data_IF_505731162361
#
_entry.id   IF_505731162361
#
_cell.length_a   1.000
_cell.length_b   1.000
_cell.length_c   1.000
_cell.angle_alpha   90.00
_cell.angle_beta   90.00
_cell.angle_gamma   90.00
#
_symmetry.space_group_name_H-M   'P 1'
#
loop_
_entity.id
_entity.type
_entity.pdbx_description
1 polymer ?
#
# COMPACT_ATOMS: atom_id res chain seq x y z
N UNK A 1 10.24 73.60 -58.75
CA UNK A 1 10.16 73.51 -57.53
C UNK A 1 10.09 71.89 -57.13
N UNK A 2 11.22 70.77 -57.28
CA UNK A 2 11.19 69.60 -56.69
C UNK A 2 11.29 68.54 -55.59
N UNK A 3 10.01 68.29 -55.95
CA UNK A 3 10.44 67.58 -54.21
C UNK A 3 10.84 66.59 -54.49
N UNK A 4 12.03 66.35 -53.33
CA UNK A 4 12.86 64.55 -53.16
C UNK A 4 11.93 64.17 -52.51
N UNK A 5 11.51 63.04 -52.29
CA UNK A 5 10.65 61.83 -51.32
C UNK A 5 11.97 61.19 -50.85
N UNK A 6 12.46 61.50 -49.97
CA UNK A 6 13.53 60.37 -49.11
C UNK A 6 13.02 59.15 -48.92
N UNK A 7 12.69 58.19 -49.43
CA UNK A 7 12.12 57.10 -48.63
C UNK A 7 13.43 56.31 -47.54
N UNK A 8 13.05 56.59 -46.80
CA UNK A 8 14.14 55.95 -45.32
C UNK A 8 13.76 54.62 -45.66
N UNK A 9 14.34 53.69 -46.62
CA UNK A 9 14.33 51.76 -46.13
C UNK A 9 14.70 51.89 -44.81
N UNK A 10 14.20 51.93 -43.38
CA UNK A 10 14.26 51.28 -42.54
C UNK A 10 14.58 49.24 -42.90
N UNK A 11 15.62 49.20 -43.11
CA UNK A 11 15.91 47.69 -42.72
C UNK A 11 15.76 47.38 -41.66
N UNK A 12 14.41 46.23 -41.91
CA UNK A 12 14.19 45.19 -40.35
C UNK A 12 15.41 44.40 -41.26
N UNK A 13 16.61 44.71 -39.82
CA UNK A 13 17.12 43.08 -39.60
C UNK A 13 16.07 42.05 -39.01
N UNK A 14 16.09 41.33 -39.55
CA UNK A 14 15.40 40.15 -38.95
C UNK A 14 16.41 39.94 -37.49
N UNK A 15 15.82 40.02 -36.75
CA UNK A 15 16.79 39.64 -35.10
C UNK A 15 16.72 38.03 -35.40
N UNK A 16 17.83 37.36 -35.89
CA UNK A 16 18.36 35.94 -35.90
C UNK A 16 17.51 35.23 -34.57
N UNK A 17 16.71 34.66 -34.24
CA UNK A 17 16.07 33.91 -33.04
C UNK A 17 17.28 32.65 -32.99
N UNK A 18 17.91 32.65 -31.91
CA UNK A 18 18.80 31.38 -31.33
C UNK A 18 18.02 30.32 -30.77
N UNK A 19 17.51 29.04 -30.78
CA UNK A 19 17.29 28.16 -30.40
C UNK A 19 17.75 26.94 -29.18
N UNK A 20 17.82 26.96 -28.31
CA UNK A 20 18.71 26.32 -27.36
C UNK A 20 17.77 25.46 -26.81
N UNK A 21 18.56 23.69 -25.96
CA UNK A 21 17.33 22.84 -25.39
C UNK A 21 18.57 22.46 -24.48
N UNK A 22 18.71 22.58 -22.83
CA UNK A 22 18.92 22.40 -21.95
C UNK A 22 18.78 21.54 -20.41
N UNK A 23 19.27 21.20 -20.29
CA UNK A 23 18.34 20.04 -18.94
C UNK A 23 18.88 21.27 -17.15
N UNK A 24 18.20 20.82 -16.59
CA UNK A 24 18.45 21.53 -15.24
C UNK A 24 17.94 20.17 -14.41
N UNK A 25 19.16 20.46 -13.40
CA UNK A 25 18.60 19.21 -12.54
C UNK A 25 17.24 19.15 -11.62
N UNK A 26 16.48 18.00 -11.67
CA UNK A 26 15.77 17.93 -11.81
C UNK A 26 15.56 17.41 -9.42
N UNK A 27 14.11 17.04 -8.94
CA UNK A 27 14.33 16.67 -7.40
C UNK A 27 13.85 15.37 -7.18
N UNK A 28 14.23 14.46 -6.08
CA UNK A 28 13.84 13.29 -5.53
C UNK A 28 13.55 13.67 -4.58
N UNK A 29 12.37 12.44 -4.46
CA UNK A 29 11.87 12.47 -3.15
C UNK A 29 11.50 10.87 -2.74
N UNK A 30 11.69 10.66 -1.50
CA UNK A 30 11.72 8.86 -0.87
C UNK A 30 10.89 9.04 0.41
N UNK A 31 10.88 7.64 0.56
CA UNK A 31 9.50 7.24 1.74
C UNK A 31 10.22 5.67 2.25
N UNK A 32 10.52 5.45 3.22
CA UNK A 32 10.59 4.16 3.94
C UNK A 32 9.27 4.26 4.37
N UNK A 33 8.41 3.38 3.68
CA UNK A 33 6.70 2.91 3.93
C UNK A 33 6.81 1.73 5.71
N UNK A 34 8.13 1.78 6.13
CA UNK A 34 8.28 1.03 7.59
C UNK A 34 8.31 1.90 8.59
N UNK A 35 8.95 3.11 8.20
CA UNK A 35 9.19 4.55 9.22
C UNK A 35 7.99 4.99 9.62
N UNK A 36 7.05 4.07 10.44
CA UNK A 36 6.21 5.06 10.82
C UNK A 36 6.18 6.16 11.83
N UNK A 37 7.33 6.30 12.33
CA UNK A 37 7.85 7.18 13.60
C UNK A 37 7.45 8.82 13.73
N UNK A 38 7.28 9.05 12.56
CA UNK A 38 7.10 10.53 11.90
C UNK A 38 5.59 11.38 11.51
N UNK A 39 4.80 10.14 12.05
CA UNK A 39 3.11 10.04 11.43
C UNK A 39 2.38 10.13 12.53
N UNK A 40 1.91 11.49 13.13
CA UNK A 40 0.71 11.79 14.05
C UNK A 40 -0.01 12.16 13.27
N UNK A 41 -1.29 11.19 12.78
CA UNK A 41 -2.49 12.26 11.90
C UNK A 41 -3.22 12.50 13.35
N UNK A 42 -3.53 13.74 13.39
CA UNK A 42 -4.24 14.92 14.02
C UNK A 42 -5.72 14.34 13.49
N UNK A 43 -6.51 13.25 14.06
CA UNK A 43 -7.50 12.59 14.41
C UNK A 43 -8.90 13.75 13.86
N UNK A 44 -9.02 15.06 14.27
CA UNK A 44 -9.93 15.89 14.73
C UNK A 44 -10.16 16.63 13.09
N UNK A 45 -8.99 16.21 11.81
CA UNK A 45 -9.68 16.97 10.79
C UNK A 45 -10.62 16.17 9.64
N UNK A 46 -10.69 15.17 9.72
CA UNK A 46 -11.33 14.04 8.71
C UNK A 46 -12.47 13.70 8.84
N UNK A 47 -13.39 14.05 8.21
CA UNK A 47 -15.01 13.15 8.04
C UNK A 47 -14.94 12.79 6.73
N UNK A 48 -15.33 11.39 7.21
CA UNK A 48 -15.92 10.28 6.60
C UNK A 48 -16.98 10.24 5.56
N UNK A 49 -17.00 9.72 5.03
CA UNK A 49 -18.03 9.96 3.97
C UNK A 49 -18.21 9.01 3.04
N UNK A 50 -19.10 7.51 3.70
CA UNK A 50 -19.15 6.54 3.56
C UNK A 50 -19.88 5.94 2.02
N UNK A 51 -18.72 6.15 0.88
CA UNK A 51 -19.11 5.58 -0.77
C UNK A 51 -18.55 4.44 -1.09
N UNK A 52 -19.29 3.36 -1.21
CA UNK A 52 -18.41 2.20 -1.52
C UNK A 52 -19.58 2.12 -2.40
N UNK A 53 -19.35 2.00 -3.59
CA UNK A 53 -19.56 1.21 -5.31
C UNK A 53 -18.90 0.28 -6.00
N UNK A 54 -19.33 -1.19 -5.74
CA UNK A 54 -18.56 -1.86 -6.55
C UNK A 54 -18.26 -2.73 -5.40
N UNK A 55 -19.00 -4.83 -5.98
CA UNK A 55 -18.14 -6.23 -5.42
C UNK A 55 -16.73 -5.73 -5.81
N UNK A 56 -16.09 -5.81 -5.52
CA UNK A 56 -14.38 -6.29 -6.33
C UNK A 56 -13.23 -6.58 -4.95
N UNK A 57 -13.08 -7.38 -4.85
CA UNK A 57 -11.98 -7.93 -3.99
C UNK A 57 -11.09 -7.04 -3.28
N UNK A 58 -11.37 -7.17 -1.58
CA UNK A 58 -10.46 -6.43 -0.84
C UNK A 58 -10.80 -5.10 -0.42
N UNK A 59 -10.48 -4.46 0.62
CA UNK A 59 -10.38 -3.22 1.10
C UNK A 59 -8.55 -2.84 0.75
N UNK A 60 -8.90 -1.70 0.01
CA UNK A 60 -7.21 -0.99 -0.20
C UNK A 60 -7.44 0.01 0.22
N UNK A 61 -6.79 0.14 0.80
CA UNK A 61 -5.62 1.55 1.24
C UNK A 61 -6.35 2.45 0.05
N UNK A 62 -5.77 2.81 -0.82
CA UNK A 62 -5.96 3.47 -1.83
C UNK A 62 -7.47 4.21 -2.29
N UNK A 63 -8.10 3.42 -1.59
CA UNK A 63 -9.73 3.65 -1.33
C UNK A 63 -10.67 4.80 -0.60
N UNK A 64 -9.72 5.54 0.40
CA UNK A 64 -9.32 5.90 1.50
C UNK A 64 -8.72 7.48 0.74
N UNK A 65 -8.17 7.25 0.09
CA UNK A 65 -7.54 8.78 -0.83
C UNK A 65 -8.91 9.42 -1.95
N UNK A 66 -9.00 10.38 -1.22
CA UNK A 66 -10.43 11.16 -1.85
C UNK A 66 -9.59 12.47 -3.15
N UNK A 67 -9.87 12.55 -4.38
CA UNK A 67 -9.68 13.47 -5.21
C UNK A 67 -7.85 13.48 -5.50
N UNK A 68 -7.82 11.76 -5.87
CA UNK A 68 -6.23 11.62 -6.32
C UNK A 68 -6.66 11.95 -7.83
N UNK A 69 -5.64 12.63 -8.16
CA UNK A 69 -5.78 13.12 -9.84
C UNK A 69 -5.38 11.97 -10.90
N UNK A 70 -6.37 11.95 -12.03
CA UNK A 70 -6.53 10.74 -12.73
C UNK A 70 -5.59 9.87 -13.23
N UNK A 71 -4.68 10.68 -13.50
CA UNK A 71 -2.75 10.25 -13.51
C UNK A 71 -2.23 9.17 -12.53
N UNK A 72 -2.19 9.84 -11.60
CA UNK A 72 -2.03 8.84 -10.30
C UNK A 72 -2.81 7.52 -10.12
N UNK A 73 -4.28 7.94 -10.56
CA UNK A 73 -5.11 6.73 -10.32
C UNK A 73 -4.47 5.98 -11.57
N UNK A 74 -4.61 5.77 -12.56
CA UNK A 74 -4.25 5.13 -13.84
C UNK A 74 -2.47 4.94 -13.32
N UNK A 75 -1.61 5.49 -12.33
CA UNK A 75 -0.56 4.78 -12.46
C UNK A 75 -0.50 3.70 -11.09
N UNK A 76 -1.36 3.71 -10.31
CA UNK A 76 -1.48 2.92 -9.38
C UNK A 76 -2.25 1.86 -10.11
N UNK A 77 -3.15 1.70 -10.73
CA UNK A 77 -3.84 0.37 -11.25
C UNK A 77 -2.86 -0.10 -12.53
N UNK A 78 -1.57 0.54 -12.96
CA UNK A 78 -0.98 -0.02 -14.15
C UNK A 78 0.32 -0.49 -13.35
N UNK A 79 0.60 -0.84 -11.66
CA UNK A 79 1.10 -1.00 -11.05
C UNK A 79 0.84 -2.27 -10.65
N UNK A 80 -0.58 -2.22 -9.85
CA UNK A 80 -1.32 -3.15 -9.84
C UNK A 80 -1.76 -4.72 -11.09
N UNK A 81 -1.84 -4.21 -11.89
CA UNK A 81 -1.74 -4.50 -13.28
C UNK A 81 -0.44 -5.64 -13.38
N UNK A 82 1.09 -4.87 -13.31
CA UNK A 82 2.22 -4.93 -13.61
C UNK A 82 2.31 -5.88 -12.25
N UNK A 83 2.11 -6.02 -11.38
CA UNK A 83 1.82 -7.07 -10.12
C UNK A 83 1.12 -8.40 -10.34
N UNK A 84 0.15 -8.31 -11.14
CA UNK A 84 -0.28 -9.50 -11.59
C UNK A 84 0.16 -10.00 -12.56
N UNK A 85 0.84 -9.66 -13.57
CA UNK A 85 1.53 -9.77 -14.82
C UNK A 85 2.73 -11.01 -14.27
N UNK A 86 3.35 -10.42 -13.50
CA UNK A 86 4.46 -11.08 -12.95
C UNK A 86 3.90 -12.03 -12.12
N UNK A 87 2.88 -11.86 -11.55
CA UNK A 87 2.33 -13.34 -10.55
C UNK A 87 1.98 -14.64 -11.52
N UNK A 88 1.58 -13.93 -12.81
CA UNK A 88 1.33 -15.01 -13.50
C UNK A 88 2.30 -15.43 -14.66
N UNK A 89 3.48 -15.04 -14.67
CA UNK A 89 4.65 -15.36 -15.32
C UNK A 89 4.84 -14.72 -16.69
N UNK A 90 4.42 -13.23 -16.64
CA UNK A 90 4.69 -12.40 -17.61
C UNK A 90 6.10 -11.51 -17.61
N UNK A 91 6.34 -10.54 -18.34
CA UNK A 91 7.64 -9.93 -17.59
C UNK A 91 7.79 -8.33 -16.42
N UNK A 92 8.64 -8.89 -15.93
CA UNK A 92 8.43 -7.72 -14.87
C UNK A 92 9.41 -6.14 -15.50
N UNK A 93 9.07 -5.34 -14.22
CA UNK A 93 9.74 -4.14 -14.81
C UNK A 93 10.91 -3.97 -15.15
N UNK A 94 11.72 -4.90 -15.07
CA UNK A 94 13.20 -5.05 -15.64
C UNK A 94 13.87 -5.47 -16.32
N UNK A 95 12.33 -6.71 -16.72
CA UNK A 95 12.66 -7.21 -18.13
C UNK A 95 11.55 -6.43 -19.37
N UNK A 96 11.22 -5.29 -19.06
CA UNK A 96 9.81 -4.37 -19.33
C UNK A 96 10.74 -3.73 -20.68
N UNK A 97 10.64 -3.38 -22.19
CA UNK A 97 11.25 -2.90 -23.10
C UNK A 97 10.62 -1.25 -22.74
N UNK A 98 9.50 -1.11 -22.12
CA UNK A 98 8.91 0.14 -22.02
C UNK A 98 9.71 1.16 -20.24
N UNK A 99 10.03 0.16 -20.02
CA UNK A 99 10.90 1.00 -18.66
C UNK A 99 12.30 1.54 -19.19
N UNK A 100 12.15 2.92 -18.66
CA UNK A 100 13.51 3.58 -18.88
C UNK A 100 14.34 2.97 -18.23
N UNK A 101 15.98 3.26 -19.17
CA UNK A 101 16.90 2.90 -17.87
C UNK A 101 17.39 4.79 -17.39
N UNK A 102 17.74 4.77 -16.64
CA UNK A 102 18.29 6.63 -16.99
C UNK A 102 19.71 6.86 -16.93
N UNK A 103 20.34 6.30 -16.65
CA UNK A 103 21.95 6.41 -16.91
C UNK A 103 22.63 5.31 -17.76
N UNK A 104 23.44 5.90 -18.42
CA UNK A 104 24.59 5.09 -19.83
C UNK A 104 24.51 4.08 -19.17
N UNK A 105 24.57 4.15 -17.35
CA UNK A 105 25.54 2.46 -17.37
C UNK A 105 24.16 1.26 -17.06
N UNK A 106 23.17 2.14 -17.03
CA UNK A 106 21.89 0.85 -16.22
C UNK A 106 21.46 1.02 -15.13
N UNK A 107 22.19 1.62 -14.28
CA UNK A 107 21.75 1.63 -13.25
C UNK A 107 20.76 2.34 -12.18
N UNK A 108 20.11 2.52 -12.98
CA UNK A 108 18.65 2.98 -12.44
C UNK A 108 17.73 2.68 -13.77
N UNK A 109 16.23 1.90 -13.43
CA UNK A 109 15.02 1.99 -13.81
C UNK A 109 14.31 2.67 -13.18
N UNK A 110 13.19 3.39 -14.47
CA UNK A 110 12.48 4.22 -14.16
C UNK A 110 10.87 4.24 -14.65
N UNK A 111 9.99 4.42 -13.87
CA UNK A 111 8.43 3.96 -15.04
C UNK A 111 8.04 5.39 -14.67
N UNK A 112 7.05 6.12 -15.83
CA UNK A 112 6.58 7.08 -16.08
C UNK A 112 5.72 7.31 -15.07
N UNK A 113 5.50 8.25 -14.14
CA UNK A 113 4.26 8.82 -13.65
C UNK A 113 3.21 9.82 -14.39
N UNK A 114 3.67 10.94 -14.74
CA UNK A 114 3.10 11.86 -16.00
C UNK A 114 4.17 13.03 -16.36
N UNK A 115 4.66 13.37 -17.75
CA UNK A 115 5.16 14.12 -18.35
C UNK A 115 4.24 15.61 -18.34
N UNK A 116 4.47 16.54 -17.72
CA UNK A 116 4.26 17.95 -18.10
C UNK A 116 4.93 19.00 -18.90
N UNK A 117 3.80 19.52 -19.56
CA UNK A 117 4.26 20.52 -20.87
C UNK A 117 3.82 22.05 -20.57
N UNK A 118 4.36 22.88 -20.71
CA UNK A 118 4.13 24.03 -20.55
C UNK A 118 5.38 24.88 -21.28
N UNK A 119 4.51 26.07 -21.29
CA UNK A 119 5.68 27.29 -22.12
C UNK A 119 5.17 28.54 -21.41
N UNK A 120 6.13 29.59 -21.15
CA UNK A 120 6.57 30.75 -21.15
C UNK A 120 7.37 31.90 -22.30
N UNK A 121 6.97 33.48 -21.74
CA UNK A 121 7.52 34.47 -22.83
C UNK A 121 8.28 34.64 -21.06
N UNK A 122 9.26 35.45 -21.73
CA UNK A 122 10.16 35.52 -20.73
C UNK A 122 11.52 36.66 -21.32
N UNK A 123 11.60 37.99 -20.63
CA UNK A 123 12.99 38.97 -20.99
C UNK A 123 13.97 38.94 -20.35
N UNK A 124 14.87 39.31 -21.48
CA UNK A 124 16.20 39.49 -20.64
C UNK A 124 16.71 40.84 -21.23
N UNK A 125 18.03 41.39 -20.39
CA UNK A 125 18.81 42.31 -20.71
C UNK A 125 19.91 42.53 -22.03
N UNK A 126 19.79 42.84 -22.99
CA UNK A 126 20.69 42.68 -24.27
C UNK A 126 21.48 42.23 -24.46
N UNK A 127 22.72 42.15 -23.34
CA UNK A 127 23.97 42.14 -23.04
C UNK A 127 24.33 40.65 -22.64
N UNK A 128 23.03 40.30 -22.10
CA UNK A 128 22.87 38.71 -20.92
C UNK A 128 23.46 37.83 -21.86
N UNK A 129 24.31 37.01 -21.10
CA UNK A 129 24.86 35.94 -21.76
C UNK A 129 23.87 34.48 -21.78
N UNK A 130 24.54 33.51 -22.57
CA UNK A 130 23.40 32.13 -22.49
C UNK A 130 22.94 31.83 -21.17
N UNK A 131 23.86 31.76 -20.33
CA UNK A 131 23.76 31.11 -19.07
C UNK A 131 22.92 31.78 -18.33
N UNK A 132 22.89 33.38 -18.39
CA UNK A 132 21.99 34.26 -17.67
C UNK A 132 20.74 34.32 -18.43
N UNK A 133 20.68 34.30 -19.67
CA UNK A 133 19.26 34.26 -21.24
C UNK A 133 18.39 32.34 -20.00
N UNK A 134 19.12 31.54 -19.96
CA UNK A 134 18.63 30.16 -19.57
C UNK A 134 17.83 30.23 -18.04
N UNK A 135 18.82 31.15 -17.02
CA UNK A 135 18.31 31.72 -15.76
C UNK A 135 16.82 32.00 -16.00
N UNK A 136 16.90 33.28 -16.67
CA UNK A 136 15.69 34.41 -17.04
C UNK A 136 14.20 33.13 -17.73
N UNK A 137 14.87 32.05 -18.22
CA UNK A 137 13.75 31.02 -18.95
C UNK A 137 13.51 30.27 -18.06
N UNK A 138 14.00 29.74 -17.31
CA UNK A 138 13.98 28.74 -15.76
C UNK A 138 13.13 29.65 -15.16
N UNK A 139 13.50 30.72 -14.60
CA UNK A 139 12.37 31.07 -13.58
C UNK A 139 11.13 32.02 -14.22
N UNK A 140 11.14 31.99 -15.18
CA UNK A 140 9.39 31.96 -15.90
C UNK A 140 8.41 30.93 -16.36
N UNK A 141 9.22 30.11 -15.81
CA UNK A 141 8.51 28.73 -15.51
C UNK A 141 8.65 27.74 -14.18
N UNK A 142 9.07 28.65 -13.29
CA UNK A 142 9.82 27.96 -12.19
C UNK A 142 8.51 27.71 -11.53
N UNK A 143 7.32 28.51 -11.54
CA UNK A 143 6.12 28.15 -10.36
C UNK A 143 5.53 27.16 -10.86
N UNK A 144 4.67 26.96 -12.38
CA UNK A 144 4.25 25.52 -12.81
C UNK A 144 4.86 24.67 -12.68
N UNK A 145 6.63 24.47 -12.66
CA UNK A 145 7.20 23.38 -12.30
C UNK A 145 7.07 23.06 -10.74
N UNK A 146 7.34 23.98 -9.90
CA UNK A 146 6.94 24.06 -8.56
C UNK A 146 5.67 22.85 -7.87
N UNK A 147 4.45 23.59 -8.55
CA UNK A 147 3.36 23.44 -8.70
C UNK A 147 3.10 21.62 -8.92
N UNK A 148 3.35 21.42 -10.37
CA UNK A 148 3.67 19.99 -10.68
C UNK A 148 4.06 18.84 -9.83
N UNK A 149 5.47 19.52 -9.38
CA UNK A 149 6.10 18.92 -8.55
C UNK A 149 5.15 18.31 -7.13
N UNK A 150 4.93 19.61 -6.40
CA UNK A 150 4.21 19.27 -5.69
C UNK A 150 3.09 18.47 -5.04
N UNK A 151 2.56 18.73 -6.52
CA UNK A 151 1.37 17.40 -6.37
C UNK A 151 1.41 16.14 -6.79
N UNK A 152 2.74 15.82 -7.20
CA UNK A 152 3.43 14.54 -7.13
C UNK A 152 3.76 14.13 -5.85
N UNK A 153 4.48 14.95 -5.47
CA UNK A 153 5.40 14.33 -4.21
C UNK A 153 4.50 14.40 -3.24
N UNK A 154 3.76 15.21 -3.04
CA UNK A 154 2.36 15.20 -1.77
C UNK A 154 1.55 13.63 -2.26
N UNK A 155 1.59 13.24 -3.41
CA UNK A 155 0.45 12.31 -3.54
C UNK A 155 1.55 10.87 -3.40
N UNK A 156 2.72 10.91 -4.12
CA UNK A 156 3.36 9.65 -3.89
C UNK A 156 3.24 9.66 -2.65
N UNK A 157 4.04 10.12 -1.57
CA UNK A 157 3.88 9.85 -0.15
C UNK A 157 2.85 8.73 0.41
N UNK A 158 1.90 9.25 0.22
CA UNK A 158 0.51 7.92 0.47
C UNK A 158 0.57 6.70 -0.60
N UNK A 159 0.72 7.24 -1.73
CA UNK A 159 0.80 5.95 -2.94
C UNK A 159 1.55 5.04 -2.57
N UNK A 160 2.47 5.13 -2.14
CA UNK A 160 4.00 4.46 -1.81
C UNK A 160 3.33 3.98 -1.00
N UNK A 161 2.69 4.32 0.13
CA UNK A 161 1.94 2.90 1.17
C UNK A 161 0.45 2.64 0.74
N UNK A 162 0.24 2.91 -0.11
CA UNK A 162 -0.77 1.98 -0.85
C UNK A 162 -0.35 1.44 -1.59
N UNK A 163 0.67 1.25 -2.26
CA UNK A 163 1.68 0.18 -3.09
C UNK A 163 1.83 -0.45 -2.31
N UNK A 164 2.62 -0.40 -1.71
CA UNK A 164 3.42 -1.36 -0.69
C UNK A 164 2.01 -1.80 0.20
N UNK A 165 1.35 -1.63 0.89
CA UNK A 165 0.07 -2.54 1.78
C UNK A 165 -0.94 -2.86 1.12
N UNK A 166 -1.19 -2.54 -0.29
CA UNK A 166 -2.42 -2.94 -0.88
C UNK A 166 -1.85 -4.16 -1.74
N UNK A 167 -0.59 -3.93 -2.17
CA UNK A 167 -0.20 -5.46 -2.97
C UNK A 167 1.22 -5.83 -2.13
N UNK A 168 0.72 -6.58 -1.34
CA UNK A 168 1.73 -7.48 -0.33
C UNK A 168 2.10 -8.25 -1.32
N UNK A 169 1.93 -8.85 -2.12
CA UNK A 169 2.72 -9.69 -3.41
C UNK A 169 3.86 -9.61 -4.33
N UNK A 170 4.00 -7.52 -4.03
CA UNK A 170 4.86 -7.69 -5.16
C UNK A 170 6.41 -7.73 -3.79
N UNK A 171 6.51 -8.88 -3.88
CA UNK A 171 7.75 -9.20 -2.62
C UNK A 171 9.30 -9.05 -3.86
N UNK A 172 9.28 -8.48 -4.79
CA UNK A 172 10.70 -7.61 -5.98
C UNK A 172 10.67 -6.37 -5.16
N UNK A 173 10.07 -5.89 -5.03
CA UNK A 173 9.92 -4.32 -4.92
C UNK A 173 10.64 -4.02 -3.61
N UNK A 174 10.80 -2.59 -3.27
CA UNK A 174 11.30 -2.08 -1.94
C UNK A 174 10.30 -1.90 -1.40
N UNK A 175 10.39 -1.84 0.10
CA UNK A 175 9.88 -0.52 0.86
C UNK A 175 10.40 0.94 1.24
N UNK A 176 11.40 0.57 0.59
CA UNK A 176 11.71 2.12 0.55
C UNK A 176 11.58 2.27 -1.15
N UNK A 177 10.52 3.62 -0.88
CA UNK A 177 10.31 4.02 -2.54
C UNK A 177 10.59 5.61 -2.69
N UNK A 178 10.83 5.93 -3.83
CA UNK A 178 11.58 7.04 -4.25
C UNK A 178 11.16 7.44 -5.82
N UNK A 179 10.86 8.64 -6.05
CA UNK A 179 10.03 9.47 -7.27
C UNK A 179 10.72 10.39 -7.33
N UNK A 180 10.84 11.36 -8.43
CA UNK A 180 11.56 12.56 -9.06
C UNK A 180 10.95 12.77 -10.34
N UNK A 181 11.76 13.97 -10.54
CA UNK A 181 11.39 14.76 -12.06
C UNK A 181 12.84 14.97 -12.79
N UNK A 182 12.43 14.87 -13.71
CA UNK A 182 13.80 15.40 -14.51
C UNK A 182 13.06 17.17 -15.49
N UNK A 183 13.37 17.80 -15.56
CA UNK A 183 12.85 19.12 -16.67
C UNK A 183 13.90 19.05 -17.40
N UNK A 184 13.01 19.02 -18.82
CA UNK A 184 14.17 19.63 -20.11
C UNK A 184 13.52 21.08 -20.73
N UNK A 185 14.20 21.75 -21.10
CA UNK A 185 13.68 23.16 -21.61
C UNK A 185 14.21 23.24 -23.32
N UNK A 186 13.55 24.05 -23.92
CA UNK A 186 13.55 24.49 -25.55
C UNK A 186 13.42 25.84 -24.72
N UNK A 187 14.73 27.04 -24.92
CA UNK A 187 14.06 28.55 -25.62
C UNK A 187 14.20 28.82 -26.81
N UNK A 188 13.34 29.60 -27.03
CA UNK A 188 13.99 30.76 -28.34
C UNK A 188 13.88 31.91 -28.31
N UNK A 189 15.23 32.54 -28.57
CA UNK A 189 15.08 33.78 -27.97
C UNK A 189 15.86 34.40 -28.97
N UNK A 190 15.84 36.04 -28.98
CA UNK A 190 16.22 37.02 -29.60
C UNK A 190 15.92 38.34 -29.11
N UNK A 191 16.37 39.36 -29.34
CA UNK A 191 16.61 40.97 -29.35
C UNK A 191 15.63 41.15 -27.72
N UNK A 192 16.13 40.66 -27.05
CA UNK A 192 15.74 41.01 -25.45
C UNK A 192 14.46 40.13 -24.69
N UNK A 193 13.69 39.35 -25.85
CA UNK A 193 12.75 38.63 -25.09
C UNK A 193 12.89 37.16 -25.82
N UNK A 194 12.51 36.26 -25.52
CA UNK A 194 12.31 34.73 -25.75
C UNK A 194 10.97 33.94 -25.32
N UNK A 195 10.75 32.57 -25.82
CA UNK A 195 9.70 31.85 -25.16
C UNK A 195 10.66 30.83 -24.76
N UNK A 196 10.33 29.99 -23.46
CA UNK A 196 10.46 28.49 -23.03
C UNK A 196 9.46 27.81 -23.15
N UNK A 197 9.82 26.52 -23.76
CA UNK A 197 8.98 25.78 -23.85
C UNK A 197 9.60 24.41 -22.82
N UNK A 198 8.73 24.08 -21.54
CA UNK A 198 9.50 23.01 -20.56
C UNK A 198 8.46 21.57 -20.77
N UNK A 199 9.55 20.36 -20.56
CA UNK A 199 8.79 18.79 -20.89
C UNK A 199 9.58 18.35 -19.41
N UNK A 200 8.42 18.34 -18.11
CA UNK A 200 8.96 17.61 -16.74
C UNK A 200 8.03 16.41 -17.01
N UNK A 201 9.43 15.39 -17.04
CA UNK A 201 9.03 13.92 -16.74
C UNK A 201 8.93 13.74 -15.14
N UNK A 202 8.35 13.78 -14.66
CA UNK A 202 7.60 12.66 -13.29
C UNK A 202 7.86 11.40 -13.87
N UNK A 203 8.62 10.32 -12.46
CA UNK A 203 9.07 9.10 -12.43
C UNK A 203 8.95 8.37 -11.54
N UNK A 204 8.43 7.45 -10.89
CA UNK A 204 8.26 5.91 -10.06
C UNK A 204 9.82 5.59 -10.46
N UNK A 205 10.91 5.42 -9.27
CA UNK A 205 11.92 4.88 -9.54
C UNK A 205 11.75 3.05 -8.98
N UNK A 206 11.81 2.30 -9.93
CA UNK A 206 11.31 0.62 -10.13
C UNK A 206 12.84 0.33 -9.35
N UNK A 207 13.95 0.03 -9.36
CA UNK A 207 15.59 -0.43 -8.70
C UNK A 207 16.38 1.08 -9.04
N UNK A 208 17.37 1.17 -8.46
CA UNK A 208 18.80 1.47 -8.74
C UNK A 208 19.61 0.82 -7.97
N UNK A 209 20.55 0.37 -8.81
CA UNK A 209 21.83 -0.34 -8.53
C UNK A 209 22.87 0.61 -7.33
N UNK A 210 23.27 -0.24 -6.36
CA UNK A 210 24.10 0.30 -5.03
C UNK A 210 23.03 1.64 -4.51
N UNK A 211 21.69 1.46 -4.39
CA UNK A 211 21.16 2.62 -3.69
C UNK A 211 21.14 2.03 -2.23
N UNK A 212 20.54 0.85 -1.97
CA UNK A 212 20.65 0.14 -0.68
C UNK A 212 22.58 -0.24 -0.75
N UNK A 213 23.43 0.03 0.50
CA UNK A 213 24.32 -0.16 0.87
C UNK A 213 24.38 -2.22 1.02
N UNK A 214 23.44 -2.88 0.93
CA UNK A 214 23.42 -4.38 1.11
C UNK A 214 22.63 -5.01 0.06
N UNK A 215 22.72 -4.32 -1.11
CA UNK A 215 21.88 -4.83 -2.57
C UNK A 215 22.44 -4.19 -3.41
N UNK A 216 23.99 -4.53 -3.82
CA UNK A 216 24.62 -3.80 -5.21
C UNK A 216 24.17 -4.22 -6.49
N UNK A 217 22.93 -5.32 -6.35
CA UNK A 217 22.65 -5.77 -7.49
C UNK A 217 21.49 -5.46 -7.96
N UNK A 218 20.90 -5.63 -9.09
CA UNK A 218 19.85 -5.45 -9.31
C UNK A 218 19.08 -7.11 -9.25
N UNK A 219 17.50 -6.99 -8.02
CA UNK A 219 17.41 -8.87 -8.50
C UNK A 219 16.87 -9.28 -10.01
N UNK A 220 17.83 -9.96 -10.18
CA UNK A 220 17.71 -10.68 -11.24
C UNK A 220 16.04 -10.92 -11.88
N UNK A 221 15.64 -11.10 -13.40
CA UNK A 221 14.49 -11.56 -13.52
C UNK A 221 14.26 -13.08 -13.41
N UNK A 222 14.91 -13.77 -13.77
CA UNK A 222 14.93 -14.91 -13.38
C UNK A 222 14.17 -15.81 -11.62
N UNK A 223 15.42 -14.43 -10.69
CA UNK A 223 14.83 -14.65 -9.68
C UNK A 223 13.45 -14.45 -8.98
N UNK A 224 12.89 -13.34 -9.74
CA UNK A 224 11.55 -13.23 -9.40
C UNK A 224 10.50 -13.91 -9.93
N UNK A 225 10.66 -14.38 -11.28
CA UNK A 225 10.00 -15.71 -12.02
C UNK A 225 9.62 -16.80 -10.83
N UNK A 226 10.78 -17.19 -10.58
CA UNK A 226 10.89 -18.23 -9.87
C UNK A 226 10.13 -18.23 -8.59
N UNK A 227 10.19 -17.06 -7.80
CA UNK A 227 9.54 -17.09 -6.72
C UNK A 227 7.91 -16.77 -6.85
N UNK A 228 7.78 -15.67 -8.14
CA UNK A 228 6.37 -15.57 -8.60
C UNK A 228 5.57 -17.55 -8.82
N UNK A 229 6.73 -18.43 -9.10
CA UNK A 229 5.92 -19.69 -9.21
C UNK A 229 6.40 -20.18 -7.19
N UNK A 230 6.83 -20.25 -6.77
CA UNK A 230 7.00 -20.50 -5.39
C UNK A 230 6.12 -20.17 -4.70
N UNK A 231 5.86 -18.64 -4.88
CA UNK A 231 4.20 -17.80 -4.24
C UNK A 231 3.18 -18.51 -4.58
N UNK A 232 2.75 -18.55 -6.09
CA UNK A 232 1.80 -19.34 -6.44
C UNK A 232 1.36 -21.16 -6.33
N UNK A 233 2.57 -21.82 -6.17
CA UNK A 233 2.31 -23.15 -5.58
C UNK A 233 1.96 -23.00 -4.04
N UNK A 234 2.73 -22.24 -3.37
CA UNK A 234 2.65 -21.84 -1.85
C UNK A 234 0.81 -22.00 -1.34
N UNK A 235 0.50 -20.40 -2.39
CA UNK A 235 -0.94 -19.90 -1.87
C UNK A 235 -1.91 -21.38 -2.45
N UNK A 236 -1.70 -21.46 -3.15
CA UNK A 236 -2.58 -22.84 -3.83
C UNK A 236 -2.58 -24.22 -2.78
N UNK A 237 -1.58 -24.61 -2.54
CA UNK A 237 -1.32 -25.22 -1.46
C UNK A 237 -1.84 -25.26 -0.38
N UNK A 238 -1.22 -24.01 0.39
CA UNK A 238 -2.10 -23.87 1.78
C UNK A 238 -3.47 -23.82 1.53
N UNK A 239 -4.03 -22.32 0.65
CA UNK A 239 -5.71 -22.60 0.55
C UNK A 239 -6.36 -23.60 -0.19
N UNK A 240 -5.64 -24.84 -0.62
CA UNK A 240 -6.60 -26.00 -1.05
C UNK A 240 -6.84 -26.68 0.34
N UNK A 241 -6.20 -26.83 1.48
CA UNK A 241 -6.58 -27.20 2.73
C UNK A 241 -7.50 -26.45 3.56
N UNK A 242 -7.57 -25.35 3.44
CA UNK A 242 -8.56 -24.36 3.81
C UNK A 242 -9.86 -24.69 4.07
N UNK A 243 -10.78 -24.80 4.76
CA UNK A 243 -12.25 -25.00 4.82
C UNK A 243 -12.72 -24.23 3.79
N UNK A 244 -14.01 -24.76 3.51
CA UNK A 244 -14.99 -23.64 2.53
C UNK A 244 -16.36 -23.56 3.61
N UNK A 245 -16.12 -23.22 4.36
CA UNK A 245 -17.12 -22.36 5.33
C UNK A 245 -17.54 -21.36 5.67
N UNK A 246 -17.19 -21.39 7.22
CA UNK A 246 -17.75 -19.62 7.22
C UNK A 246 -15.78 -18.59 7.34
N UNK A 247 -15.98 -17.48 6.94
CA UNK A 247 -15.14 -16.56 7.20
C UNK A 247 -13.98 -16.96 8.66
N UNK A 248 -15.20 -17.01 9.91
CA UNK A 248 -14.18 -17.26 10.76
C UNK A 248 -13.52 -18.63 10.71
N UNK A 249 -13.63 -19.97 10.26
CA UNK A 249 -13.44 -20.82 10.36
C UNK A 249 -12.04 -20.71 9.19
N UNK A 250 -12.04 -20.01 8.40
CA UNK A 250 -11.09 -19.57 7.60
C UNK A 250 -9.90 -18.58 7.79
N UNK A 251 -10.54 -17.87 8.42
CA UNK A 251 -9.46 -17.21 9.47
C UNK A 251 -8.72 -17.97 10.32
N UNK A 252 -9.30 -18.22 11.12
CA UNK A 252 -9.00 -19.21 12.22
C UNK A 252 -7.61 -20.29 11.70
N UNK A 253 -7.92 -21.18 10.32
CA UNK A 253 -6.90 -21.66 9.73
C UNK A 253 -5.94 -20.95 8.91
N UNK A 254 -5.99 -20.09 8.49
CA UNK A 254 -5.01 -19.09 8.02
C UNK A 254 -4.17 -18.85 9.15
N UNK A 255 -4.37 -18.12 10.55
CA UNK A 255 -3.87 -18.01 11.40
C UNK A 255 -2.70 -19.12 12.08
N UNK A 256 -4.14 -20.15 12.22
CA UNK A 256 -2.79 -21.13 12.49
C UNK A 256 -2.00 -22.21 11.71
N UNK A 257 -2.22 -21.85 10.43
CA UNK A 257 -1.28 -22.24 9.28
C UNK A 257 -0.09 -21.69 9.69
N UNK A 258 0.14 -20.18 9.28
CA UNK A 258 1.00 -19.32 9.45
C UNK A 258 1.74 -19.45 11.02
N UNK A 259 1.33 -19.45 11.89
CA UNK A 259 1.80 -19.64 13.40
C UNK A 259 2.24 -21.27 13.61
N UNK A 260 2.01 -21.72 12.97
CA UNK A 260 2.28 -23.64 12.70
C UNK A 260 3.41 -24.04 12.11
N UNK A 261 3.35 -22.97 10.93
CA UNK A 261 4.55 -23.44 10.00
C UNK A 261 5.70 -22.21 9.88
N UNK A 262 5.45 -21.44 10.80
CA UNK A 262 6.55 -20.37 10.34
C UNK A 262 7.60 -20.58 11.92
N UNK A 263 8.67 -19.57 12.06
CA UNK A 263 9.54 -19.73 13.18
C UNK A 263 9.68 -18.33 13.07
N UNK A 264 9.27 -16.94 14.21
CA UNK A 264 10.04 -15.36 14.09
C UNK A 264 11.57 -15.74 13.96
N UNK A 265 11.44 -14.57 12.93
CA UNK A 265 13.10 -14.78 12.38
C UNK A 265 13.67 -13.43 14.03
N UNK A 266 14.10 -13.76 15.24
CA UNK A 266 14.80 -13.09 15.98
C UNK A 266 15.78 -11.74 15.60
N UNK A 267 16.49 -13.31 14.80
CA UNK A 267 18.37 -12.30 14.53
C UNK A 267 17.97 -11.04 13.51
N UNK A 268 17.10 -11.31 12.73
CA UNK A 268 16.83 -10.16 11.25
C UNK A 268 15.89 -9.13 12.58
N UNK A 269 15.17 -9.06 13.27
CA UNK A 269 15.04 -8.05 13.65
C UNK A 269 15.08 -7.16 14.60
N UNK A 270 16.37 -7.73 15.03
CA UNK A 270 17.74 -6.94 16.06
C UNK A 270 18.42 -6.06 14.63
N UNK A 271 18.80 -6.63 13.19
CA UNK A 271 19.96 -5.62 12.40
C UNK A 271 19.03 -4.49 12.71
N UNK A 272 20.20 -3.66 12.43
CA UNK A 272 20.06 -2.19 12.16
C UNK A 272 19.45 -1.88 10.76
N UNK A 273 19.79 -2.50 9.76
CA UNK A 273 19.38 -2.83 8.83
C UNK A 273 19.19 -3.97 8.02
N UNK A 274 17.81 -3.86 7.62
CA UNK A 274 16.96 -5.22 6.98
C UNK A 274 17.04 -5.31 5.20
N UNK A 275 17.69 -6.31 5.11
CA UNK A 275 18.06 -6.36 3.67
C UNK A 275 16.67 -6.57 2.64
N UNK A 276 16.55 -6.02 1.45
CA UNK A 276 15.09 -5.88 0.83
C UNK A 276 15.39 -6.67 -0.39
N UNK A 277 15.56 -7.98 -0.04
CA UNK A 277 14.82 -8.99 -0.99
C UNK A 277 13.83 -10.08 -1.21
N UNK A 278 13.67 -10.74 -2.49
CA UNK A 278 12.82 -11.45 -2.75
C UNK A 278 12.51 -12.18 -1.36
N UNK A 279 13.02 -12.76 -0.84
CA UNK A 279 12.66 -14.26 0.48
C UNK A 279 13.33 -13.21 1.68
N UNK A 280 13.15 -11.88 1.64
CA UNK A 280 13.65 -11.47 3.35
C UNK A 280 12.46 -11.57 3.68
N UNK A 281 12.82 -11.85 4.99
CA UNK A 281 11.97 -11.87 6.44
C UNK A 281 10.38 -11.03 6.24
N UNK A 282 10.87 -10.15 6.06
CA UNK A 282 9.71 -8.61 5.62
C UNK A 282 8.81 -9.18 4.50
N UNK A 283 9.21 -9.80 4.10
CA UNK A 283 8.14 -10.59 2.58
C UNK A 283 7.38 -11.29 2.85
N UNK A 284 5.73 -11.24 2.04
CA UNK A 284 4.91 -12.25 2.17
C UNK A 284 5.30 -13.47 1.94
N UNK A 285 6.78 -13.68 0.90
CA UNK A 285 7.36 -15.10 0.69
C UNK A 285 7.86 -15.90 1.98
N UNK A 286 8.79 -15.19 3.01
CA UNK A 286 9.26 -15.81 4.19
C UNK A 286 7.76 -16.65 4.55
N UNK A 287 6.65 -15.73 4.85
CA UNK A 287 5.26 -16.34 6.00
C UNK A 287 4.80 -17.46 4.98
N UNK A 288 4.62 -17.37 3.93
CA UNK A 288 3.99 -18.44 2.85
C UNK A 288 4.99 -19.83 2.80
N UNK A 289 6.52 -19.14 3.03
CA UNK A 289 7.51 -20.56 2.41
C UNK A 289 8.09 -21.20 3.78
N UNK A 290 8.30 -20.14 4.84
CA UNK A 290 8.86 -20.52 5.93
C UNK A 290 10.26 -20.32 5.72
N UNK A 291 11.02 -20.09 4.78
CA UNK A 291 11.92 -19.80 4.71
C UNK A 291 12.65 -18.55 5.06
N UNK A 292 13.95 -18.53 5.81
CA UNK A 292 14.43 -17.63 6.54
C UNK A 292 13.77 -17.22 8.10
N UNK A 293 12.39 -17.70 8.09
CA UNK A 293 11.50 -17.48 8.91
C UNK A 293 11.19 -15.75 8.94
N UNK A 294 10.04 -15.11 8.74
CA UNK A 294 9.54 -14.34 8.96
C UNK A 294 9.26 -13.51 10.33
N UNK A 295 9.35 -12.09 9.86
CA UNK A 295 9.43 -10.94 10.90
C UNK A 295 7.64 -10.46 11.22
N UNK A 296 7.60 -9.30 11.75
CA UNK A 296 5.82 -8.83 11.98
C UNK A 296 5.40 -8.54 10.28
N UNK A 297 6.02 -7.92 9.84
CA UNK A 297 5.65 -7.91 8.33
C UNK A 297 5.74 -8.63 7.42
N UNK A 298 6.68 -10.29 7.21
CA UNK A 298 6.31 -11.21 7.00
C UNK A 298 4.67 -11.87 6.96
N UNK A 299 4.52 -11.91 8.40
CA UNK A 299 3.51 -12.62 9.07
C UNK A 299 1.86 -11.79 8.27
N UNK A 300 1.95 -10.41 8.48
CA UNK A 300 1.28 -9.63 8.65
C UNK A 300 0.73 -10.08 6.64
N UNK A 301 1.86 -9.68 6.09
CA UNK A 301 1.63 -9.79 4.58
C UNK A 301 1.05 -11.17 4.13
N UNK A 302 1.59 -12.23 4.53
CA UNK A 302 1.38 -13.23 3.78
C UNK A 302 -0.36 -13.54 4.95
N UNK A 303 -0.74 -13.17 6.24
CA UNK A 303 -2.03 -13.04 6.26
C UNK A 303 -2.88 -12.37 5.35
N UNK A 304 -2.61 -11.12 4.66
CA UNK A 304 -3.51 -10.66 3.91
C UNK A 304 -3.71 -11.09 2.86
N UNK A 305 -2.74 -11.80 2.06
CA UNK A 305 -2.72 -12.30 0.88
C UNK A 305 -3.39 -13.69 1.10
N UNK A 306 -3.49 -14.21 1.78
CA UNK A 306 -4.19 -15.66 1.75
C UNK A 306 -5.33 -15.06 2.24
N UNK A 307 -6.31 -14.10 3.13
CA UNK A 307 -7.18 -13.64 3.35
C UNK A 307 -8.13 -13.23 2.08
N UNK A 308 -7.28 -12.48 1.22
CA UNK A 308 -7.37 -12.39 -0.40
C UNK A 308 -8.00 -12.51 -1.14
N UNK A 309 -6.91 -13.57 -0.94
CA UNK A 309 -7.62 -15.04 -1.92
C UNK A 309 -8.62 -15.67 -1.62
N UNK A 310 -9.14 -16.11 -0.28
CA UNK A 310 -10.46 -16.38 0.45
C UNK A 310 -11.13 -15.54 0.44
N UNK A 311 -11.40 -14.06 -0.31
CA UNK A 311 -12.71 -12.71 -0.58
C UNK A 311 -13.02 -12.11 0.56
N UNK A 312 -11.59 -12.60 1.56
CA UNK A 312 -12.34 -12.14 2.70
C UNK A 312 -11.24 -10.55 3.04
N UNK A 313 -11.79 -9.29 3.21
CA UNK A 313 -11.34 -8.52 3.12
C UNK A 313 -10.31 -7.90 4.38
N UNK A 314 -9.30 -7.93 4.08
CA UNK A 314 -8.23 -7.57 4.89
C UNK A 314 -7.10 -6.39 4.65
N UNK A 315 -7.20 -5.98 5.63
CA UNK A 315 -5.70 -4.33 5.74
C UNK A 315 -4.88 -4.97 6.39
N UNK A 316 -3.77 -4.34 6.07
CA UNK A 316 -2.18 -4.08 6.36
C UNK A 316 -2.06 -2.83 7.69
N UNK A 317 -1.92 -3.08 8.86
CA UNK A 317 -1.64 -1.88 9.95
C UNK A 317 -0.82 -2.33 10.10
N UNK A 318 0.26 -1.01 10.79
CA UNK A 318 1.34 -0.87 11.33
C UNK A 318 1.55 0.41 12.60
N UNK A 319 2.66 0.27 13.29
CA UNK A 319 2.61 1.31 14.10
C UNK A 319 3.39 0.85 15.13
N UNK A 320 3.42 1.83 16.94
CA UNK A 320 4.49 1.46 17.89
C UNK A 320 4.17 0.16 18.82
N UNK A 321 3.59 -0.62 18.56
CA UNK A 321 2.72 -2.18 19.66
C UNK A 321 3.64 -1.97 21.04
N UNK A 322 3.27 -2.49 21.59
CA UNK A 322 4.12 -2.62 23.45
C UNK A 322 2.70 -3.96 23.71
N UNK A 323 4.17 -4.67 24.15
CA UNK A 323 3.80 -6.14 25.35
C UNK A 323 3.27 -5.73 26.45
N UNK A 324 3.52 -4.10 26.85
CA UNK A 324 3.53 -4.36 28.33
C UNK A 324 3.18 -2.41 28.30
N UNK A 325 2.74 -2.30 29.46
CA UNK A 325 2.67 -0.52 29.79
C UNK A 325 3.91 0.09 30.34
N UNK A 326 5.00 -0.60 30.19
CA UNK A 326 6.32 -0.56 30.69
C UNK A 326 7.32 -0.43 29.89
N UNK A 327 7.05 -1.07 28.43
CA UNK A 327 7.68 -1.49 27.29
C UNK A 327 7.70 -0.35 26.52
N UNK A 328 8.78 0.04 26.22
CA UNK A 328 8.82 0.43 24.68
C UNK A 328 8.06 0.13 23.53
N UNK A 329 7.60 1.43 22.72
CA UNK A 329 7.08 0.69 21.75
C UNK A 329 8.17 0.10 20.80
N UNK A 330 7.70 -0.73 19.91
CA UNK A 330 8.39 -1.11 18.90
C UNK A 330 8.15 -1.06 17.29
N UNK A 331 8.34 -0.99 16.46
CA UNK A 331 7.84 -0.38 15.14
C UNK A 331 7.16 -2.41 14.89
N UNK A 332 5.88 -2.54 14.62
CA UNK A 332 5.53 -3.48 14.13
C UNK A 332 4.36 -3.38 13.45
N UNK A 333 4.09 -4.20 12.72
CA UNK A 333 3.08 -4.81 11.59
C UNK A 333 1.82 -5.66 11.93
N UNK A 334 0.64 -5.55 12.45
CA UNK A 334 -0.43 -6.27 11.90
C UNK A 334 -0.96 -6.43 10.88
N UNK A 335 -2.39 -6.69 11.20
CA UNK A 335 -3.70 -6.99 10.20
C UNK A 335 -5.05 -6.61 11.00
N UNK A 336 -5.76 -5.91 10.05
CA UNK A 336 -7.46 -5.97 10.24
C UNK A 336 -8.00 -6.66 9.67
N UNK A 337 -9.29 -7.84 9.95
CA UNK A 337 -10.02 -8.32 9.42
C UNK A 337 -11.34 -7.81 8.97
N UNK A 338 -12.49 -7.33 7.95
CA UNK A 338 -13.73 -7.58 7.78
C UNK A 338 -14.51 -9.07 8.18
N UNK A 339 -15.15 -9.02 8.75
CA UNK A 339 -16.15 -10.26 9.24
C UNK A 339 -17.52 -10.28 8.59
N UNK A 340 -18.54 -11.79 9.15
CA UNK A 340 -19.26 -11.71 8.53
C UNK A 340 -20.50 -10.50 8.82
N UNK A 341 -19.93 -10.23 10.42
CA UNK A 341 -21.16 -8.95 10.53
C UNK A 341 -20.65 -7.48 9.93
N UNK A 342 -20.22 -7.61 9.28
CA UNK A 342 -19.18 -6.35 8.97
C UNK A 342 -18.43 -5.38 9.34
N UNK A 343 -18.37 -5.57 10.32
CA UNK A 343 -16.92 -4.89 10.91
C UNK A 343 -15.61 -5.40 11.06
N UNK A 344 -14.71 -4.64 11.35
CA UNK A 344 -13.46 -5.12 11.45
C UNK A 344 -12.58 -5.17 12.88
N UNK A 345 -12.23 -6.59 12.63
CA UNK A 345 -10.98 -6.80 14.10
C UNK A 345 -9.78 -7.00 13.65
N UNK A 346 -9.08 -7.19 14.65
CA UNK A 346 -6.99 -7.08 14.65
C UNK A 346 -6.61 -8.37 15.10
N UNK A 347 -5.93 -8.92 13.66
CA UNK A 347 -5.20 -10.00 14.27
C UNK A 347 -4.15 -9.81 13.79
N UNK A 348 -3.23 -10.08 15.32
CA UNK A 348 -1.49 -10.34 15.27
C UNK A 348 -1.37 -11.54 14.90
N UNK A 349 -0.84 -12.22 14.11
CA UNK A 349 -0.22 -13.60 13.74
C UNK A 349 1.04 -13.49 14.67
N UNK A 350 1.90 -12.62 14.17
CA UNK A 350 3.35 -12.69 15.13
C UNK A 350 3.20 -13.04 16.70
N UNK A 351 2.13 -12.41 17.57
CA UNK A 351 2.10 -12.26 18.70
C UNK A 351 1.24 -13.81 19.01
N UNK A 352 0.49 -13.83 17.97
CA UNK A 352 0.15 -15.57 18.35
C UNK A 352 0.54 -16.92 18.05
N UNK A 353 1.75 -16.24 17.25
CA UNK A 353 2.76 -17.55 17.29
C UNK A 353 4.16 -16.84 18.62
N UNK A 354 3.99 -17.44 19.42
CA UNK A 354 5.12 -17.20 20.61
C UNK A 354 6.38 -17.50 20.67
N UNK A 355 7.25 -16.87 20.84
CA UNK A 355 8.66 -17.05 21.04
C UNK A 355 9.16 -17.62 22.10
N UNK A 356 9.53 -19.16 22.15
CA UNK A 356 10.24 -19.75 22.77
C UNK A 356 12.28 -19.46 23.23
N UNK A 357 12.42 -18.61 24.50
CA UNK A 357 13.47 -18.03 24.78
C UNK A 357 14.40 -19.37 24.62
N UNK A 358 15.59 -19.02 24.22
CA UNK A 358 16.53 -19.93 24.09
C UNK A 358 16.57 -21.02 23.02
N UNK A 359 15.13 -21.17 22.60
CA UNK A 359 15.02 -22.12 21.02
C UNK A 359 14.89 -21.98 19.86
N UNK A 360 15.95 -22.75 19.18
CA UNK A 360 15.86 -22.19 17.57
C UNK A 360 15.44 -22.77 16.67
N UNK A 361 14.14 -23.71 16.85
CA UNK A 361 13.49 -24.53 16.63
C UNK A 361 11.74 -24.13 16.81
N UNK A 362 11.08 -24.44 15.97
CA UNK A 362 9.50 -24.41 16.26
C UNK A 362 8.99 -25.34 16.94
N UNK A 363 8.65 -24.80 18.25
CA UNK A 363 8.30 -25.87 19.68
C UNK A 363 6.50 -26.26 19.15
N UNK A 364 5.96 -26.98 18.52
CA UNK A 364 4.37 -27.02 18.73
C UNK A 364 3.98 -27.27 19.76
N UNK A 365 2.51 -26.48 19.98
CA UNK A 365 1.60 -26.70 20.62
C UNK A 365 1.20 -25.14 22.14
N UNK A 366 2.21 -23.78 21.65
CA UNK A 366 2.60 -22.77 22.27
C UNK A 366 1.44 -21.85 21.22
N UNK A 367 1.36 -22.04 20.19
CA UNK A 367 0.70 -20.99 19.46
C UNK A 367 -0.94 -21.08 20.33
N UNK A 368 -1.63 -19.99 20.13
CA UNK A 368 -2.24 -18.99 20.95
C UNK A 368 -3.54 -18.02 19.47
N UNK A 369 -4.03 -18.09 20.35
CA UNK A 369 -5.34 -16.77 19.61
C UNK A 369 -5.78 -16.07 21.20
N UNK A 370 -4.76 -15.09 21.68
CA UNK A 370 -4.96 -14.09 22.49
C UNK A 370 -4.80 -13.13 21.58
N UNK A 371 -4.36 -12.57 20.56
CA UNK A 371 -4.73 -11.84 19.99
C UNK A 371 -4.97 -11.88 18.46
N UNK A 372 -6.59 -12.68 18.82
CA UNK A 372 -6.89 -13.15 17.10
C UNK A 372 -8.35 -12.37 17.38
N UNK A 373 -9.15 -11.84 16.34
CA UNK A 373 -10.44 -11.11 15.53
C UNK A 373 -10.50 -10.15 17.16
N UNK A 374 -9.50 -8.88 17.79
CA UNK A 374 -10.04 -8.45 18.55
C UNK A 374 -10.73 -7.23 18.02
N UNK A 375 -11.68 -6.57 19.53
CA UNK A 375 -11.66 -5.25 19.27
C UNK A 375 -11.21 -4.09 19.83
N UNK A 376 -11.18 -2.66 19.74
CA UNK A 376 -10.12 -1.87 19.98
C UNK A 376 -10.30 -1.60 21.54
N UNK A 377 -11.07 -2.05 22.54
CA UNK A 377 -11.76 -2.24 23.85
C UNK A 377 -11.20 -3.34 24.48
N UNK A 378 -10.77 -4.27 23.69
CA UNK A 378 -10.62 -5.89 24.75
C UNK A 378 -9.17 -5.91 25.12
N UNK A 379 -9.02 -6.39 26.70
CA UNK A 379 -8.23 -6.45 27.34
C UNK A 379 -6.98 -7.09 26.72
N UNK A 380 -5.92 -6.90 26.53
CA UNK A 380 -4.79 -7.79 26.21
C UNK A 380 -3.64 -8.35 27.12
N UNK A 381 -3.48 -7.34 28.05
CA UNK A 381 -2.34 -7.37 29.30
C UNK A 381 -2.61 -6.22 29.98
N UNK A 382 -2.25 -6.62 31.55
CA UNK A 382 -2.32 -5.49 32.62
C UNK A 382 -3.10 -4.55 32.58
N UNK A 383 -4.46 -5.07 32.01
CA UNK A 383 -5.61 -3.92 32.05
C UNK A 383 -5.26 -2.89 31.00
N UNK A 384 -4.64 -3.21 29.98
CA UNK A 384 -4.63 -2.21 28.55
C UNK A 384 -5.49 -2.95 27.57
N UNK A 385 -5.96 -2.05 26.81
CA UNK A 385 -6.77 -2.27 25.40
C UNK A 385 -6.13 -2.53 24.54
N UNK A 386 -6.38 -2.96 23.33
CA UNK A 386 -5.77 -3.77 22.46
C UNK A 386 -5.19 -2.57 21.53
N UNK A 387 -6.19 -1.20 21.48
CA UNK A 387 -5.91 0.19 20.79
C UNK A 387 -4.49 0.93 21.44
N UNK A 388 -4.55 0.68 22.79
CA UNK A 388 -3.45 1.22 24.02
C UNK A 388 -2.32 0.32 23.55
N UNK A 389 -2.40 -0.78 23.43
CA UNK A 389 -1.57 -1.62 23.15
C UNK A 389 -0.94 -1.65 21.52
N UNK A 390 -1.51 -1.44 20.79
CA UNK A 390 -0.88 -1.40 19.09
C UNK A 390 -1.66 0.06 18.70
N UNK A 391 -1.18 0.73 19.14
CA UNK A 391 -1.46 2.30 18.47
C UNK A 391 -0.80 2.16 16.69
N UNK A 392 -2.42 2.80 16.15
CA UNK A 392 -2.20 2.90 14.68
C UNK A 392 -0.71 4.42 14.50
N UNK A 393 0.36 4.11 14.27
CA UNK A 393 1.28 5.32 13.38
C UNK A 393 0.97 6.10 12.47
N UNK A 394 -0.08 5.44 11.88
CA UNK A 394 -0.66 6.64 10.79
C UNK A 394 0.47 6.39 9.62
N UNK A 395 -0.17 7.67 8.67
CA UNK A 395 1.09 7.72 7.46
C UNK A 395 1.90 9.06 7.30
N UNK A 396 2.86 8.43 6.85
CA UNK A 396 4.14 9.72 6.57
C UNK A 396 3.62 11.52 6.33
N UNK A 397 3.73 11.83 7.28
CA UNK A 397 3.37 13.97 7.12
C UNK A 397 3.51 13.74 5.44
N UNK A 398 2.08 14.06 4.83
CA UNK A 398 2.22 14.99 3.87
C UNK A 398 2.28 16.74 4.66
N UNK A 399 3.18 17.83 4.41
CA UNK A 399 3.33 18.82 3.94
C UNK A 399 1.29 19.51 4.53
N UNK A 400 1.51 20.10 5.46
CA UNK A 400 0.32 20.33 6.19
C UNK A 400 -1.11 21.04 5.06
N UNK A 401 -0.13 21.94 3.62
CA UNK A 401 -0.89 22.55 2.68
C UNK A 401 -1.59 21.51 1.85
N UNK A 402 -0.98 20.10 1.87
CA UNK A 402 -1.57 19.45 0.75
C UNK A 402 -2.49 18.78 1.83
N UNK A 403 -2.40 18.28 3.28
CA UNK A 403 -3.75 17.48 3.62
C UNK A 403 -4.90 18.66 3.99
N UNK A 404 -4.80 19.54 3.87
CA UNK A 404 -5.99 19.97 3.80
C UNK A 404 -6.68 19.88 2.80
N UNK A 405 -6.05 19.69 1.79
CA UNK A 405 -6.92 19.11 0.50
C UNK A 405 -7.38 17.60 0.19
N UNK A 406 -6.91 16.97 0.92
CA UNK A 406 -7.06 15.64 1.11
C UNK A 406 -7.88 14.92 2.37
N UNK A 407 -8.81 14.36 1.57
CA UNK A 407 -9.63 13.43 2.62
C UNK A 407 -9.28 11.64 2.63
N UNK A 408 -8.48 11.69 3.91
CA UNK A 408 -8.48 10.08 4.20
C UNK A 408 -9.05 9.85 5.39
N UNK A 409 -9.71 8.99 4.59
CA UNK A 409 -10.88 8.40 5.98
C UNK A 409 -10.11 7.80 7.51
N UNK A 410 -10.73 7.45 8.32
CA UNK A 410 -10.51 6.61 9.51
C UNK A 410 -9.82 5.72 9.35
N UNK A 411 -8.60 5.67 9.78
CA UNK A 411 -7.52 4.76 9.80
C UNK A 411 -8.00 3.30 10.78
N UNK A 412 -8.64 3.37 11.63
CA UNK A 412 -9.31 2.05 12.33
C UNK A 412 -10.58 2.09 11.84
N UNK A 413 -11.04 1.09 11.71
CA UNK A 413 -12.28 0.60 11.41
C UNK A 413 -13.13 -0.46 12.49
N UNK A 414 -11.75 -0.76 13.41
CA UNK A 414 -11.98 -1.69 14.37
C UNK A 414 -13.01 -1.91 15.21
N UNK A 415 -13.96 -3.12 15.12
CA UNK A 415 -15.00 -2.97 16.32
C UNK A 415 -14.42 -2.42 17.65
N UNK A 416 -15.51 -2.35 18.91
CA UNK A 416 -15.41 -2.13 20.10
C UNK A 416 -14.54 -3.03 20.80
N UNK A 417 -15.36 -4.71 20.52
CA UNK A 417 -15.07 -5.74 20.94
C UNK A 417 -15.13 -6.87 20.53
N UNK A 418 -14.24 -8.05 20.99
CA UNK A 418 -13.62 -9.35 19.71
C UNK A 418 -14.70 -9.59 19.24
N UNK A 419 -14.45 -10.43 17.88
CA UNK A 419 -15.67 -11.03 17.32
C UNK A 419 -16.21 -11.96 18.04
N UNK A 420 -17.93 -12.53 18.12
CA UNK A 420 -18.56 -13.30 18.40
C UNK A 420 -18.82 -13.98 17.74
N UNK A 421 -17.99 -15.70 16.99
CA UNK A 421 -19.03 -16.35 15.72
C UNK A 421 -20.15 -16.91 16.74
N UNK A 422 -20.92 -16.99 17.38
CA UNK A 422 -22.23 -17.29 18.00
C UNK A 422 -22.89 -16.23 17.54
N UNK A 423 -22.73 -14.77 16.58
CA UNK A 423 -23.34 -13.87 16.06
C UNK A 423 -24.12 -14.22 14.79
N UNK A 424 -23.40 -15.12 14.41
CA UNK A 424 -23.90 -16.00 12.80
C UNK A 424 -25.57 -15.80 12.65
N UNK A 425 -26.11 -16.67 13.54
CA UNK A 425 -27.56 -16.45 13.75
C UNK A 425 -27.98 -15.15 13.62
N UNK A 426 -27.40 -13.86 13.60
CA UNK A 426 -28.00 -12.84 13.53
C UNK A 426 -27.97 -12.25 12.32
N UNK A 427 -26.71 -12.72 11.66
CA UNK A 427 -25.94 -12.20 10.30
C UNK A 427 -26.78 -13.31 8.87
N UNK A 428 -27.10 -14.13 9.34
CA UNK A 428 -27.66 -15.48 8.48
C UNK A 428 -29.16 -14.65 8.23
N UNK A 429 -30.30 -14.29 9.96
CA UNK A 429 -31.47 -13.89 9.67
C UNK A 429 -31.46 -12.02 8.77
N UNK A 430 -30.45 -11.41 9.24
CA UNK A 430 -30.07 -10.04 8.39
C UNK A 430 -30.76 -10.16 6.72
N UNK A 431 -30.35 -11.35 6.00
CA UNK A 431 -29.85 -11.02 4.85
C UNK A 431 -30.72 -12.11 4.27
N UNK A 432 -31.84 -12.55 4.57
CA UNK A 432 -32.75 -13.75 4.03
C UNK A 432 -34.23 -13.51 4.47
N UNK A 433 -35.59 -13.91 3.56
CA UNK A 433 -36.75 -14.18 3.94
C UNK A 433 -37.13 -14.39 5.46
N UNK A 434 -38.14 -13.42 5.76
CA UNK A 434 -38.16 -13.41 7.22
C UNK A 434 -38.94 -14.86 8.04
N UNK A 435 -38.34 -15.91 7.39
CA UNK A 435 -38.45 -17.16 8.02
C UNK A 435 -36.86 -18.13 7.81
N UNK A 436 -36.74 -18.63 8.84
CA UNK A 436 -35.51 -19.17 9.64
C UNK A 436 -36.06 -20.81 9.01
N UNK A 437 -35.19 -21.09 8.35
CA UNK A 437 -35.41 -22.50 8.03
C UNK A 437 -34.18 -23.27 8.66
N UNK A 438 -34.27 -24.18 9.92
CA UNK A 438 -33.00 -24.66 10.74
C UNK A 438 -33.02 -26.18 10.82
N UNK A 439 -32.09 -26.65 10.56
CA UNK A 439 -31.66 -27.85 10.59
C UNK A 439 -30.47 -28.17 11.43
N UNK A 440 -30.46 -29.92 11.56
CA UNK A 440 -29.16 -30.15 12.72
C UNK A 440 -28.11 -30.63 11.69
N UNK A 441 -26.97 -30.56 12.08
CA UNK A 441 -25.74 -31.09 11.09
C UNK A 441 -25.57 -32.30 10.59
N UNK A 442 -26.87 -32.97 11.08
CA UNK A 442 -27.11 -34.51 10.07
C UNK A 442 -28.07 -34.23 8.87
N UNK A 443 -29.16 -33.30 8.92
CA UNK A 443 -29.64 -32.93 8.17
C UNK A 443 -30.88 -32.93 8.38
N UNK A 444 -31.49 -33.03 9.73
CA UNK A 444 -32.63 -33.02 10.34
C UNK A 444 -33.26 -31.69 10.58
N UNK A 445 -34.40 -31.87 9.47
CA UNK A 445 -35.27 -30.49 9.66
C UNK A 445 -36.17 -30.07 10.61
N UNK A 446 -35.43 -29.29 11.91
CA UNK A 446 -35.61 -28.63 13.73
C UNK A 446 -37.12 -27.75 12.95
N UNK A 447 -37.09 -27.24 12.13
CA UNK A 447 -38.08 -26.10 12.07
C UNK A 447 -38.31 -24.66 11.21
N UNK A 448 -38.92 -24.23 11.50
CA UNK A 448 -39.34 -22.25 10.76
C UNK A 448 -39.21 -21.56 11.66
N UNK A 449 -38.50 -21.14 11.95
CA UNK A 449 -38.59 -19.85 12.45
C UNK A 449 -38.91 -17.97 12.25
N UNK A 450 -39.63 -17.63 12.96
CA UNK A 450 -39.72 -16.27 12.24
C UNK A 450 -38.10 -15.37 12.60
N UNK A 451 -37.82 -15.13 13.82
CA UNK A 451 -36.48 -14.56 13.97
C UNK A 451 -35.56 -15.61 14.78
N UNK A 452 -34.46 -15.01 14.67
CA UNK A 452 -33.33 -16.02 15.67
C UNK A 452 -33.69 -15.53 17.14
N UNK A 453 -33.86 -14.56 17.71
CA UNK A 453 -35.20 -14.58 18.94
C UNK A 453 -35.60 -15.78 18.86
N UNK A 454 -36.94 -16.51 18.33
CA UNK A 454 -37.50 -17.60 18.45
C UNK A 454 -37.04 -18.95 18.12
N UNK A 455 -35.91 -18.68 17.20
CA UNK A 455 -34.60 -20.03 17.47
C UNK A 455 -34.16 -20.04 18.41
N UNK A 456 -33.44 -19.32 19.28
CA UNK A 456 -33.07 -18.96 20.49
C UNK A 456 -33.50 -19.81 21.30
N UNK A 457 -34.98 -18.99 21.79
CA UNK A 457 -36.03 -19.72 22.79
C UNK A 457 -36.51 -20.62 23.07
N UNK A 458 -36.48 -21.23 21.54
CA UNK A 458 -36.70 -23.07 21.40
C UNK A 458 -35.48 -23.71 21.26
N UNK A 459 -34.17 -23.23 21.36
CA UNK A 459 -32.86 -24.30 21.33
C UNK A 459 -32.75 -24.10 23.60
N UNK A 460 -33.23 -25.54 24.26
CA UNK A 460 -32.35 -25.53 25.17
C UNK A 460 -31.06 -26.01 25.74
N UNK A 461 -30.20 -26.20 24.30
CA UNK A 461 -29.09 -26.45 24.94
C UNK A 461 -27.83 -25.93 23.70
N UNK A 462 -26.78 -25.50 23.78
CA UNK A 462 -25.74 -25.10 22.75
C UNK A 462 -25.75 -26.27 21.84
N UNK A 463 -25.54 -25.88 20.56
CA UNK A 463 -25.23 -26.88 19.31
C UNK A 463 -25.07 -26.53 18.51
N UNK A 464 -24.64 -26.82 17.44
CA UNK A 464 -24.37 -26.61 15.68
C UNK A 464 -25.59 -26.91 14.84
N UNK A 465 -25.52 -26.37 14.20
CA UNK A 465 -27.01 -25.88 13.06
C UNK A 465 -26.44 -25.27 11.97
N UNK A 466 -27.79 -25.62 11.19
CA UNK A 466 -27.48 -25.00 9.81
C UNK A 466 -28.88 -24.45 9.33
N UNK A 467 -28.45 -22.99 9.51
CA UNK A 467 -29.97 -21.98 9.35
C UNK A 467 -30.01 -21.34 7.83
N UNK A 468 -30.72 -21.73 7.00
CA UNK A 468 -30.92 -21.54 5.31
C UNK A 468 -29.67 -21.94 4.53
N UNK A 469 -29.21 -22.84 5.04
CA UNK A 469 -28.13 -23.29 4.32
C UNK A 469 -26.80 -22.93 4.68
N UNK A 470 -26.32 -22.50 5.90
CA UNK A 470 -25.16 -21.88 6.62
C UNK A 470 -25.45 -22.76 8.03
N UNK A 471 -23.74 -22.95 7.87
CA UNK A 471 -23.76 -23.72 9.02
C UNK A 471 -23.54 -22.46 10.51
N UNK A 472 -24.42 -22.27 11.78
CA UNK A 472 -24.66 -21.35 12.65
C UNK A 472 -23.82 -22.02 14.30
N UNK A 473 -23.93 -21.30 14.95
CA UNK A 473 -23.63 -22.08 16.42
C UNK A 473 -24.87 -21.06 17.19
N UNK A 474 -26.01 -21.99 17.95
CA UNK A 474 -26.73 -21.38 19.02
C UNK A 474 -25.79 -21.30 20.09
N UNK A 475 -26.91 -20.26 21.04
CA UNK A 475 -26.00 -20.04 22.25
C UNK A 475 -26.75 -20.94 23.25
#
# INVERSE_FOLDING_TARGET
MVIICLFVCTAMQSQQMTKETFYVQGNESSVDVRDFSHVLLNNDRFNWTKTRSGADKGFRWIDRISNMPDYLTSFYNDYGAKVNEVLNGGSNWLSDPTVAVYDSQGNRYLVEIKTFEGSAVFDYPGDASSDLIQNYATEAVQAELHKNWTEVDCFMTYLSVCLSWDYPEAFWLRNTFRWGYSPMFTMEYGGGSGTVSYSQFAYFLVQEKGYDRRQQEFQSPELISSAAVDYNNKVKAILGECPESSNYEKVVYINDWLTKNNLYNEQYAVLAELPDIVYSPLSALAGLTGAEGPVCEGYARAFKILCDQKGIPCVLMAGDAKSSSVSKGESHMWSEVQMDDGKWYAVDVTWNDPIVSGISEKVSGFENHDWFLLGSQDLVADNWTFEASHPFGGFASAKEEVISQWQVGPLSLIADHKYDPSTGIDAAAANIDPMLRVYSLDGKFLGVFKSAADLRESLNTRQVLIVNGKKTFSK
#
